data_IF_985146041425
#
_entry.id   IF_985146041425
#
_cell.length_a   1.000
_cell.length_b   1.000
_cell.length_c   1.000
_cell.angle_alpha   90.00
_cell.angle_beta   90.00
_cell.angle_gamma   90.00
#
_symmetry.space_group_name_H-M   'P 1'
#
loop_
_entity.id
_entity.type
_entity.pdbx_description
1 polymer ?
#
# COMPACT_ATOMS: atom_id res chain seq x y z
N UNK A 1 6.23 -4.92 0.39
CA UNK A 1 5.43 -6.38 0.99
C UNK A 1 4.25 -5.71 1.97
N UNK A 2 3.37 -6.96 1.20
CA UNK A 2 1.57 -6.41 1.89
C UNK A 2 1.55 -7.08 3.24
N UNK A 3 1.03 -6.42 4.07
CA UNK A 3 0.64 -7.33 5.22
C UNK A 3 -0.96 -7.24 5.92
N UNK A 4 -1.71 -8.19 6.27
CA UNK A 4 -2.81 -7.72 6.49
C UNK A 4 -2.99 -7.60 8.02
N UNK A 5 -3.86 -6.73 8.17
CA UNK A 5 -3.65 -6.29 9.70
C UNK A 5 -5.38 -5.97 10.41
N UNK A 6 -5.62 -7.08 11.25
CA UNK A 6 -7.40 -7.06 11.73
C UNK A 6 -8.35 -7.43 11.05
N UNK A 7 -7.99 -8.07 9.65
CA UNK A 7 -8.71 -8.76 8.06
C UNK A 7 -8.84 -7.73 7.36
N UNK A 8 -7.94 -6.72 7.51
CA UNK A 8 -7.87 -5.61 6.49
C UNK A 8 -6.76 -5.68 5.95
N UNK A 9 -6.96 -5.53 4.38
CA UNK A 9 -5.76 -5.49 3.54
C UNK A 9 -5.65 -4.61 2.28
N UNK A 10 -4.75 -4.04 1.72
CA UNK A 10 -4.65 -3.01 1.37
C UNK A 10 -5.13 -3.16 -0.13
N UNK A 11 -5.90 -2.04 -0.39
CA UNK A 11 -6.32 -2.39 -1.70
C UNK A 11 -5.20 -1.00 -2.89
N UNK A 12 -4.83 -1.88 -3.80
CA UNK A 12 -4.09 -0.84 -4.64
C UNK A 12 -4.39 -1.26 -6.43
N UNK A 13 -4.79 0.12 -6.70
CA UNK A 13 -5.06 -0.13 -8.45
C UNK A 13 -4.05 -0.47 -9.08
N UNK A 14 -4.07 -1.43 -10.26
CA UNK A 14 -2.74 -1.84 -10.98
C UNK A 14 -2.21 -0.59 -11.61
N UNK A 15 -2.82 0.38 -12.07
CA UNK A 15 -2.28 1.41 -12.45
C UNK A 15 -1.68 2.26 -11.47
N UNK A 16 -1.23 2.32 -10.43
CA UNK A 16 -0.62 2.87 -9.31
C UNK A 16 1.03 2.15 -9.01
N UNK A 17 1.69 2.98 -8.94
CA UNK A 17 3.36 2.32 -8.49
C UNK A 17 3.54 2.06 -7.30
N UNK A 18 3.77 1.22 -6.62
CA UNK A 18 4.48 0.79 -5.50
C UNK A 18 5.31 0.23 -5.19
N UNK A 19 6.62 1.03 -4.55
CA UNK A 19 7.65 0.72 -4.55
C UNK A 19 8.35 -0.67 -3.86
N UNK A 20 8.88 -1.61 -4.64
CA UNK A 20 8.91 -2.57 -3.55
C UNK A 20 9.80 -2.61 -2.27
N UNK A 21 10.52 -1.70 -2.07
CA UNK A 21 10.66 -0.90 -0.77
C UNK A 21 10.13 -0.65 -0.01
N UNK A 22 8.90 -0.41 -0.26
CA UNK A 22 7.56 0.26 0.27
C UNK A 22 6.91 -0.72 1.19
N UNK A 23 6.51 -0.39 1.90
CA UNK A 23 5.29 -0.77 2.96
C UNK A 23 3.91 -0.36 2.81
N UNK A 24 3.06 -1.32 2.88
CA UNK A 24 1.76 -0.90 2.87
C UNK A 24 0.69 -1.83 3.66
N UNK A 25 0.30 -1.56 4.76
CA UNK A 25 -0.48 -2.29 6.21
C UNK A 25 -1.85 -1.86 6.19
N UNK A 26 -2.91 -3.01 6.21
CA UNK A 26 -4.16 -2.85 7.06
C UNK A 26 -5.19 -2.06 5.74
N UNK A 27 -5.74 -0.91 6.26
CA UNK A 27 -6.87 -0.11 5.54
C UNK A 27 -6.06 1.11 4.86
N UNK A 28 -5.73 0.57 3.67
CA UNK A 28 -4.69 1.33 3.19
C UNK A 28 -5.59 1.04 0.90
N UNK A 29 -6.28 2.54 0.97
CA UNK A 29 -6.75 2.25 -0.35
C UNK A 29 -5.51 3.27 -1.59
N UNK A 30 -4.82 2.55 -2.58
CA UNK A 30 -4.15 3.66 -3.46
C UNK A 30 -4.41 3.37 -4.69
N UNK A 31 -5.05 4.56 -5.12
CA UNK A 31 -5.82 4.96 -6.44
C UNK A 31 -4.71 4.97 -7.86
N UNK A 32 -5.32 4.99 -8.69
CA UNK A 32 -5.15 5.33 -10.02
C UNK A 32 -4.26 6.31 -10.07
N UNK A 33 -2.84 6.03 -10.56
CA UNK A 33 -2.05 6.95 -11.12
C UNK A 33 -0.58 7.80 -9.40
N UNK A 34 -1.58 7.26 -8.64
CA UNK A 34 -0.42 7.24 -7.34
C UNK A 34 1.07 6.28 -7.43
N UNK A 35 1.72 7.38 -7.01
CA UNK A 35 3.36 7.00 -6.45
C UNK A 35 3.31 6.83 -5.17
N UNK A 36 3.55 5.78 -4.63
CA UNK A 36 4.33 5.42 -3.39
C UNK A 36 6.00 4.84 -3.58
N UNK A 37 6.55 6.15 -3.69
CA UNK A 37 8.48 5.84 -3.12
C UNK A 37 8.96 4.62 -2.16
N UNK A 38 10.04 4.91 -2.61
CA UNK A 38 10.90 4.04 -1.91
C UNK A 38 11.37 4.35 -0.32
N UNK A 39 10.97 3.05 0.60
CA UNK A 39 11.02 3.07 1.70
C UNK A 39 9.67 3.61 2.49
N UNK A 40 8.62 3.78 1.95
CA UNK A 40 7.83 4.77 1.96
C UNK A 40 6.79 3.38 3.28
N UNK A 41 6.04 4.52 4.16
CA UNK A 41 5.33 3.03 5.31
C UNK A 41 4.00 3.60 5.21
N UNK A 42 3.34 3.06 5.09
CA UNK A 42 1.70 3.49 5.11
C UNK A 42 0.45 2.45 5.58
N UNK A 43 0.54 2.83 6.86
CA UNK A 43 -0.32 1.97 7.88
C UNK A 43 -1.28 2.70 8.44
N UNK A 44 -2.37 1.95 7.78
CA UNK A 44 -4.38 2.34 8.25
C UNK A 44 -4.32 1.10 8.95
N UNK A 45 -4.24 1.98 10.74
CA UNK A 45 -5.04 0.70 11.86
C UNK A 45 -6.85 0.73 12.01
#
# INVERSE_FOLDING_TARGET
>A
MRYAFDNRVPTIHPEAYVSPLAHVIGDVTVEKGCYVGHGAILRGD
#
